data_IF_494066060730
#
_entry.id   IF_494066060730
#
_cell.length_a   1.000
_cell.length_b   1.000
_cell.length_c   1.000
_cell.angle_alpha   90.00
_cell.angle_beta   90.00
_cell.angle_gamma   90.00
#
_symmetry.space_group_name_H-M   'P 1'
#
loop_
_entity.id
_entity.type
_entity.pdbx_description
1 polymer ?
#
# COMPACT_ATOMS: atom_id res chain seq x y z
N UNK A 1 33.76 -48.90 36.20
CA UNK A 1 34.99 -48.23 35.82
C UNK A 1 34.69 -46.75 34.85
N UNK A 2 35.40 -45.39 35.95
CA UNK A 2 35.66 -44.37 35.27
C UNK A 2 36.27 -44.00 34.12
N UNK A 3 36.45 -43.21 33.13
CA UNK A 3 35.98 -41.45 33.12
C UNK A 3 36.68 -41.54 31.47
N UNK A 4 36.26 -40.30 31.11
CA UNK A 4 36.53 -39.43 30.17
C UNK A 4 35.55 -37.80 29.91
N UNK A 5 35.85 -36.69 30.83
CA UNK A 5 35.43 -35.53 30.60
C UNK A 5 36.57 -35.03 30.29
N UNK A 6 36.30 -34.30 28.72
CA UNK A 6 37.44 -32.96 28.55
C UNK A 6 36.57 -31.59 28.43
N UNK A 7 36.97 -31.41 29.66
CA UNK A 7 36.82 -29.63 29.72
C UNK A 7 38.49 -29.47 29.21
N UNK A 8 38.26 -27.84 28.42
CA UNK A 8 39.93 -26.84 28.73
C UNK A 8 39.27 -25.47 28.76
N UNK A 9 39.68 -24.97 29.46
CA UNK A 9 39.67 -23.36 29.28
C UNK A 9 40.79 -22.49 29.88
N UNK A 10 41.10 -21.84 29.44
CA UNK A 10 42.07 -20.97 29.78
C UNK A 10 42.59 -20.45 28.77
N UNK A 11 42.16 -18.65 28.34
CA UNK A 11 42.07 -17.22 28.46
C UNK A 11 43.46 -17.22 28.66
N UNK A 12 43.31 -15.90 27.50
CA UNK A 12 43.78 -14.35 27.99
C UNK A 12 43.06 -13.47 27.01
N UNK A 13 42.72 -12.13 27.59
CA UNK A 13 42.13 -11.27 26.92
C UNK A 13 43.42 -9.73 26.61
N UNK A 14 43.38 -9.69 25.01
CA UNK A 14 44.43 -8.28 24.50
C UNK A 14 43.62 -7.30 24.69
N UNK A 15 43.91 -6.66 26.11
CA UNK A 15 43.56 -5.30 26.41
C UNK A 15 44.55 -4.10 25.98
N UNK A 16 44.32 -3.41 24.68
CA UNK A 16 45.30 -2.48 24.36
C UNK A 16 44.35 -0.86 25.06
N UNK A 17 45.08 0.08 25.78
CA UNK A 17 44.63 1.27 25.67
C UNK A 17 45.62 1.92 25.54
N UNK A 18 45.44 3.18 24.95
CA UNK A 18 46.02 4.50 24.98
C UNK A 18 45.32 5.20 23.97
N UNK A 19 44.28 6.30 24.63
CA UNK A 19 44.67 7.55 24.91
C UNK A 19 44.89 8.58 23.41
N UNK A 20 44.10 9.66 23.46
CA UNK A 20 44.14 11.21 23.24
C UNK A 20 44.79 11.67 22.02
N UNK A 21 43.83 11.72 21.14
CA UNK A 21 43.26 13.05 21.06
C UNK A 21 42.28 13.54 20.71
N UNK A 22 41.65 14.64 21.50
CA UNK A 22 40.40 15.27 21.39
C UNK A 22 40.85 16.27 20.04
N UNK A 23 40.14 16.79 19.27
CA UNK A 23 40.09 17.87 18.29
C UNK A 23 37.84 18.44 18.53
N UNK A 24 38.38 19.31 19.32
CA UNK A 24 37.13 20.41 19.06
C UNK A 24 37.36 21.06 18.14
N UNK A 25 36.01 21.39 17.19
CA UNK A 25 35.71 22.48 16.42
C UNK A 25 34.70 22.89 16.90
N UNK A 26 34.87 24.09 18.06
CA UNK A 26 33.78 24.89 18.29
C UNK A 26 33.93 26.14 16.72
N UNK A 27 32.57 26.48 16.28
CA UNK A 27 32.87 27.66 16.13
C UNK A 27 32.92 29.08 15.35
N UNK A 28 32.69 29.52 14.36
CA UNK A 28 32.90 30.87 14.58
C UNK A 28 32.38 31.55 13.41
N UNK A 29 31.10 32.57 14.02
CA UNK A 29 29.96 33.18 13.59
C UNK A 29 30.97 34.56 12.69
N UNK A 30 30.79 34.71 11.49
CA UNK A 30 31.35 36.38 11.31
C UNK A 30 30.36 36.86 10.87
N UNK A 31 29.45 38.10 11.22
CA UNK A 31 28.08 39.20 10.82
C UNK A 31 28.50 39.80 9.61
N UNK A 32 27.31 39.87 9.13
CA UNK A 32 26.37 41.18 8.10
C UNK A 32 28.00 41.84 7.71
N UNK A 33 27.12 42.41 6.22
CA UNK A 33 27.32 43.76 5.83
C UNK A 33 26.05 43.88 5.00
N UNK A 34 25.14 44.82 5.55
CA UNK A 34 23.89 45.50 4.62
C UNK A 34 24.23 46.02 3.86
N UNK A 35 23.48 46.11 2.50
CA UNK A 35 22.77 47.22 1.96
C UNK A 35 21.93 47.31 1.05
N UNK A 36 20.68 48.15 1.32
CA UNK A 36 19.04 48.02 0.94
C UNK A 36 19.40 48.74 -0.32
N UNK A 37 17.86 48.96 -1.35
CA UNK A 37 17.34 49.52 -1.62
C UNK A 37 17.01 49.65 -3.35
N UNK A 38 15.47 49.00 -3.71
CA UNK A 38 15.15 49.57 -4.31
C UNK A 38 14.58 48.79 -5.74
N UNK A 39 13.61 48.16 -5.79
CA UNK A 39 12.45 48.12 -6.91
C UNK A 39 12.89 48.94 -8.24
N UNK A 40 12.65 48.35 -9.71
CA UNK A 40 11.91 48.42 -10.65
C UNK A 40 10.67 47.78 -10.86
N UNK A 41 9.74 48.10 -11.30
CA UNK A 41 8.77 47.43 -11.83
C UNK A 41 9.07 48.16 -13.18
N UNK A 42 8.76 47.02 -14.08
CA UNK A 42 8.15 47.46 -15.95
C UNK A 42 7.31 46.66 -16.16
N UNK A 43 5.85 47.18 -16.54
CA UNK A 43 4.95 46.75 -16.37
C UNK A 43 4.66 47.18 -18.10
N UNK A 44 3.33 47.37 -19.02
CA UNK A 44 2.86 47.89 -20.28
C UNK A 44 3.33 47.23 -21.55
N UNK A 45 2.72 47.10 -22.84
CA UNK A 45 1.05 46.92 -23.03
C UNK A 45 0.68 46.38 -23.70
N UNK A 46 -0.33 46.01 -24.12
CA UNK A 46 -1.56 46.58 -25.27
C UNK A 46 -3.02 45.98 -25.69
N UNK A 47 -3.80 47.08 -26.17
CA UNK A 47 -5.19 46.81 -25.92
C UNK A 47 -5.82 45.95 -26.85
N UNK A 48 -6.95 46.08 -26.43
CA UNK A 48 -8.07 45.75 -27.63
C UNK A 48 -8.37 46.14 -28.71
N UNK A 49 -8.94 45.22 -29.55
CA UNK A 49 -9.66 45.69 -31.05
C UNK A 49 -10.43 44.70 -31.59
N UNK A 50 -11.82 44.90 -31.83
CA UNK A 50 -13.07 44.53 -32.10
C UNK A 50 -12.84 43.68 -33.21
N UNK A 51 -13.86 42.59 -33.59
CA UNK A 51 -14.78 42.01 -34.64
C UNK A 51 -14.07 41.31 -35.58
N UNK A 52 -14.60 40.33 -35.97
CA UNK A 52 -14.71 39.97 -37.17
C UNK A 52 -15.81 38.50 -37.70
N UNK A 53 -16.97 38.71 -37.78
CA UNK A 53 -17.83 37.69 -37.89
C UNK A 53 -17.43 36.75 -39.35
N UNK A 54 -17.79 35.87 -38.81
CA UNK A 54 -17.94 34.41 -40.30
C UNK A 54 -18.99 34.14 -40.63
N UNK A 55 -20.07 34.88 -41.36
CA UNK A 55 -21.06 34.55 -41.89
C UNK A 55 -21.10 32.86 -42.30
N UNK A 56 -22.05 31.93 -42.06
CA UNK A 56 -21.99 30.63 -43.01
C UNK A 56 -23.36 30.07 -42.91
N UNK A 57 -24.41 30.54 -44.15
CA UNK A 57 -25.69 30.47 -44.20
C UNK A 57 -25.92 29.01 -44.28
N UNK A 58 -27.03 28.16 -43.33
CA UNK A 58 -27.39 27.46 -43.40
C UNK A 58 -28.48 27.30 -42.61
N UNK A 59 -29.74 27.95 -42.93
CA UNK A 59 -31.18 26.81 -42.99
C UNK A 59 -31.55 26.27 -41.03
N UNK A 60 -32.33 26.82 -40.48
CA UNK A 60 -33.10 26.83 -39.60
C UNK A 60 -34.18 25.32 -39.48
N UNK A 61 -33.67 24.97 -38.48
CA UNK A 61 -34.82 23.85 -37.75
C UNK A 61 -35.19 24.24 -36.34
N UNK A 62 -36.66 24.28 -36.10
CA UNK A 62 -37.44 25.26 -34.80
C UNK A 62 -38.03 24.34 -34.14
N UNK A 63 -37.79 24.77 -32.46
CA UNK A 63 -38.82 23.95 -31.66
C UNK A 63 -38.13 23.08 -30.91
N UNK A 64 -38.41 22.41 -29.19
CA UNK A 64 -38.78 23.28 -28.32
C UNK A 64 -38.51 23.65 -27.35
N UNK A 65 -38.78 24.66 -26.43
CA UNK A 65 -38.63 24.81 -24.98
C UNK A 65 -38.81 23.80 -24.23
N UNK A 66 -38.01 23.09 -23.23
CA UNK A 66 -38.28 22.76 -22.13
C UNK A 66 -38.22 23.53 -20.88
N UNK A 67 -39.11 24.57 -20.22
CA UNK A 67 -38.75 24.56 -18.95
C UNK A 67 -38.69 23.82 -17.74
N UNK A 68 -37.81 23.90 -17.53
CA UNK A 68 -37.78 23.23 -15.91
C UNK A 68 -37.50 23.59 -15.06
N UNK A 69 -38.41 23.41 -13.71
CA UNK A 69 -38.79 23.85 -12.58
C UNK A 69 -38.08 24.17 -11.85
N UNK A 70 -37.56 25.24 -11.04
CA UNK A 70 -36.90 26.11 -9.74
C UNK A 70 -37.39 25.57 -8.76
N UNK A 71 -36.78 24.26 -8.24
CA UNK A 71 -37.46 24.24 -6.44
C UNK A 71 -36.51 25.11 -6.01
N UNK A 72 -37.19 25.03 -4.95
CA UNK A 72 -37.06 26.46 -3.77
C UNK A 72 -36.52 25.37 -2.06
N UNK A 73 -35.33 25.78 -2.30
CA UNK A 73 -34.89 24.73 -1.05
C UNK A 73 -35.37 25.05 0.02
N UNK A 74 -36.23 24.11 0.72
CA UNK A 74 -36.90 24.20 2.22
C UNK A 74 -35.51 23.77 3.02
N UNK A 75 -35.10 24.51 3.84
CA UNK A 75 -33.95 24.49 4.77
C UNK A 75 -34.28 23.39 5.84
N UNK A 76 -33.88 22.14 5.70
CA UNK A 76 -33.93 21.31 6.53
C UNK A 76 -32.32 21.01 6.99
N UNK A 77 -32.23 21.28 8.33
CA UNK A 77 -30.80 21.44 8.61
C UNK A 77 -30.33 20.05 8.45
N UNK A 78 -29.78 19.66 6.99
CA UNK A 78 -28.81 18.84 6.85
C UNK A 78 -27.49 19.19 7.17
N UNK A 79 -27.09 17.82 8.13
CA UNK A 79 -25.67 18.28 8.49
C UNK A 79 -24.79 17.87 7.09
N UNK A 80 -23.52 18.88 6.75
CA UNK A 80 -23.15 18.99 5.33
C UNK A 80 -22.72 17.65 5.26
N UNK A 81 -22.87 17.10 3.66
CA UNK A 81 -22.27 15.88 3.42
C UNK A 81 -20.43 15.86 4.06
N UNK A 82 -20.15 14.77 3.79
CA UNK A 82 -18.87 14.96 4.65
C UNK A 82 -17.46 15.02 3.36
N UNK A 83 -17.11 16.05 3.02
CA UNK A 83 -15.88 17.08 2.48
C UNK A 83 -15.23 15.83 2.16
N UNK A 84 -15.23 14.66 2.44
CA UNK A 84 -14.39 13.74 2.09
C UNK A 84 -14.16 12.46 2.87
N UNK A 85 -13.78 11.23 2.49
CA UNK A 85 -13.99 10.13 3.17
C UNK A 85 -12.20 9.56 3.76
N UNK A 86 -11.66 8.54 4.56
CA UNK A 86 -11.19 8.32 4.60
C UNK A 86 -10.95 6.35 4.87
N UNK A 87 -10.32 6.18 3.50
CA UNK A 87 -10.28 4.23 3.17
C UNK A 87 -8.34 4.07 4.26
N UNK A 88 -8.77 3.24 4.66
CA UNK A 88 -7.94 2.61 5.72
C UNK A 88 -7.40 1.32 5.03
N UNK A 89 -6.04 1.16 4.30
CA UNK A 89 -5.04 -0.51 4.26
C UNK A 89 -5.02 -1.01 5.50
N UNK A 90 -5.06 -2.33 6.06
CA UNK A 90 -4.98 -3.47 7.15
C UNK A 90 -3.29 -3.33 6.89
N UNK A 91 -2.92 -4.56 6.18
CA UNK A 91 -1.39 -4.40 6.38
C UNK A 91 -0.54 -3.56 5.89
N UNK A 92 0.52 -2.99 7.08
CA UNK A 92 1.49 -2.28 6.56
C UNK A 92 0.90 -0.68 7.26
N UNK A 93 -0.57 -0.55 7.42
CA UNK A 93 -1.18 0.58 8.22
C UNK A 93 -2.03 0.88 9.24
N UNK A 94 -3.35 -0.37 9.53
CA UNK A 94 -3.77 -0.72 11.09
C UNK A 94 -2.61 -1.67 11.83
N UNK A 95 -1.93 -2.12 10.90
CA UNK A 95 -0.74 -3.86 11.65
C UNK A 95 0.51 -3.89 10.78
N UNK A 96 1.42 -3.44 11.53
CA UNK A 96 2.55 -3.69 10.61
C UNK A 96 3.17 -5.57 10.68
N UNK A 97 2.19 -6.47 10.06
CA UNK A 97 2.49 -7.56 9.92
C UNK A 97 3.75 -8.18 10.24
N UNK A 98 4.32 -7.90 8.55
CA UNK A 98 5.68 -8.12 8.30
C UNK A 98 7.20 -8.07 9.45
N UNK A 99 6.97 -6.50 10.12
CA UNK A 99 7.84 -6.39 11.51
C UNK A 99 7.58 -7.57 12.51
N UNK A 100 6.61 -7.96 13.16
CA UNK A 100 6.07 -8.93 13.95
C UNK A 100 6.40 -10.22 13.62
N UNK A 101 5.97 -10.86 12.99
CA UNK A 101 5.77 -11.95 11.85
C UNK A 101 6.65 -12.51 11.13
N UNK A 102 7.28 -11.59 10.39
CA UNK A 102 8.36 -12.30 9.47
C UNK A 102 9.34 -12.83 9.37
N UNK A 103 10.07 -12.55 10.65
CA UNK A 103 11.38 -13.31 10.91
C UNK A 103 10.80 -14.88 11.61
N UNK A 104 9.56 -14.84 12.68
CA UNK A 104 9.16 -15.67 13.36
C UNK A 104 9.27 -16.82 12.38
N UNK A 105 8.41 -16.59 11.28
CA UNK A 105 7.83 -17.28 10.12
C UNK A 105 9.04 -17.86 9.23
N UNK A 106 9.86 -17.44 8.95
CA UNK A 106 11.13 -17.87 8.68
C UNK A 106 11.80 -18.95 9.12
N UNK A 107 11.83 -19.24 11.18
CA UNK A 107 11.83 -19.81 12.00
C UNK A 107 11.19 -21.02 12.13
N UNK A 108 9.61 -20.82 11.76
CA UNK A 108 9.12 -21.93 12.11
C UNK A 108 9.25 -22.54 10.78
N UNK A 109 9.29 -22.30 9.19
CA UNK A 109 9.58 -22.62 8.05
C UNK A 109 10.76 -23.49 8.00
N UNK A 110 11.71 -22.88 8.61
CA UNK A 110 13.30 -23.67 8.86
C UNK A 110 12.63 -25.24 9.66
N UNK A 111 12.43 -25.01 11.00
CA UNK A 111 12.40 -26.21 11.87
C UNK A 111 11.23 -27.33 11.04
N UNK A 112 10.42 -26.91 10.12
CA UNK A 112 9.16 -27.82 9.36
C UNK A 112 10.03 -28.22 8.27
N UNK A 113 11.70 -28.05 7.66
CA UNK A 113 12.12 -28.42 6.45
C UNK A 113 13.59 -29.58 7.29
N UNK A 114 13.21 -29.32 8.76
CA UNK A 114 14.45 -30.06 10.01
C UNK A 114 15.34 -29.07 9.81
N UNK A 115 15.78 -27.99 8.82
CA UNK A 115 16.62 -26.84 9.27
C UNK A 115 16.88 -26.44 10.86
N UNK A 116 17.18 -27.21 11.88
CA UNK A 116 16.94 -26.83 13.07
C UNK A 116 18.26 -26.20 13.43
N UNK A 117 19.35 -26.42 13.03
CA UNK A 117 19.99 -25.61 12.99
C UNK A 117 19.99 -23.82 12.09
N UNK A 118 19.26 -23.66 10.91
CA UNK A 118 18.67 -22.34 10.82
C UNK A 118 17.83 -21.39 11.69
N UNK A 119 18.32 -20.61 12.34
CA UNK A 119 17.34 -19.81 13.57
C UNK A 119 17.85 -18.01 13.16
N UNK A 120 17.23 -17.01 12.44
CA UNK A 120 17.26 -15.79 12.22
C UNK A 120 17.04 -15.58 13.43
N UNK A 121 17.70 -14.98 14.39
CA UNK A 121 17.85 -14.09 15.71
C UNK A 121 17.96 -12.44 14.60
N UNK A 122 17.27 -11.77 15.52
CA UNK A 122 17.12 -10.34 15.07
C UNK A 122 17.93 -9.61 14.36
N UNK A 123 19.34 -9.98 15.07
CA UNK A 123 20.18 -9.39 14.08
C UNK A 123 20.81 -10.10 12.56
N UNK A 124 20.63 -10.99 12.83
CA UNK A 124 21.02 -12.22 11.29
C UNK A 124 19.89 -11.36 10.82
N UNK A 125 18.42 -11.20 11.09
CA UNK A 125 17.64 -10.92 9.83
C UNK A 125 17.79 -9.88 9.46
N UNK A 126 18.05 -8.59 10.64
CA UNK A 126 18.14 -7.29 9.71
C UNK A 126 19.20 -7.38 8.93
N UNK A 127 20.38 -8.06 9.15
CA UNK A 127 21.63 -8.15 8.21
C UNK A 127 21.56 -8.23 7.04
N UNK A 128 20.18 -9.29 6.81
CA UNK A 128 19.99 -10.07 5.44
C UNK A 128 19.02 -9.30 4.67
N UNK A 129 18.37 -8.66 5.48
CA UNK A 129 17.05 -7.49 4.97
C UNK A 129 18.56 -6.83 4.33
N UNK A 130 19.08 -6.03 5.33
CA UNK A 130 19.84 -4.55 4.46
C UNK A 130 20.77 -5.19 3.31
N UNK A 131 21.19 -6.63 3.16
CA UNK A 131 22.39 -6.96 1.66
C UNK A 131 20.75 -7.47 0.85
N UNK A 132 19.95 -7.49 1.17
CA UNK A 132 18.85 -8.42 0.03
C UNK A 132 18.08 -7.13 -0.47
N UNK A 133 18.09 -6.51 0.47
CA UNK A 133 17.17 -4.94 -0.42
C UNK A 133 15.76 -5.10 0.43
N UNK A 134 15.51 -6.44 1.39
CA UNK A 134 14.08 -6.95 1.85
C UNK A 134 13.55 -8.19 0.67
N UNK A 135 14.16 -8.56 -0.45
CA UNK A 135 14.25 -9.46 -1.31
C UNK A 135 14.17 -10.88 -1.00
N UNK A 136 13.60 -11.43 -0.17
CA UNK A 136 13.62 -12.89 0.59
C UNK A 136 13.94 -13.92 -0.21
N UNK A 137 13.91 -14.07 -1.59
CA UNK A 137 14.96 -15.25 -2.26
C UNK A 137 16.33 -14.53 -2.01
N UNK A 138 16.87 -13.93 -2.07
CA UNK A 138 18.25 -13.19 -1.80
C UNK A 138 18.44 -13.10 -0.55
N UNK A 139 17.77 -13.78 0.44
CA UNK A 139 18.02 -13.18 1.84
C UNK A 139 18.14 -15.15 2.24
N UNK A 140 17.70 -16.06 1.59
CA UNK A 140 17.81 -17.34 1.74
C UNK A 140 18.91 -17.44 0.83
N UNK A 141 19.25 -17.18 -0.29
CA UNK A 141 20.33 -17.27 -0.79
C UNK A 141 21.93 -16.57 -0.58
N UNK A 142 21.88 -15.30 0.24
CA UNK A 142 22.87 -15.19 0.63
C UNK A 142 23.24 -16.06 2.49
N UNK A 143 22.09 -16.70 3.22
CA UNK A 143 22.55 -16.94 4.54
C UNK A 143 22.95 -18.28 4.21
N UNK A 144 22.58 -19.18 3.02
CA UNK A 144 22.98 -20.29 2.59
C UNK A 144 23.92 -20.59 2.11
N UNK A 145 24.70 -19.36 1.11
CA UNK A 145 25.69 -19.56 1.17
C UNK A 145 27.19 -18.69 2.10
N UNK A 146 26.45 -18.21 2.95
CA UNK A 146 27.82 -18.08 3.80
C UNK A 146 27.84 -19.09 5.21
N UNK A 147 26.81 -19.63 5.15
CA UNK A 147 26.64 -21.00 6.30
C UNK A 147 26.48 -22.12 5.82
N UNK A 148 26.46 -22.81 4.74
CA UNK A 148 26.09 -23.89 3.91
C UNK A 148 24.85 -24.52 3.23
N UNK A 149 24.64 -25.00 2.30
CA UNK A 149 23.73 -25.49 1.95
C UNK A 149 23.69 -26.98 2.40
N UNK A 150 22.10 -27.35 2.52
CA UNK A 150 21.84 -28.59 3.07
C UNK A 150 22.72 -29.90 2.06
N UNK A 151 23.92 -30.61 3.09
CA UNK A 151 24.24 -31.57 2.17
C UNK A 151 23.63 -32.21 1.17
N UNK A 152 22.06 -32.64 1.51
CA UNK A 152 21.53 -34.08 0.92
C UNK A 152 20.71 -32.76 -0.30
N UNK A 153 20.92 -31.31 -0.25
CA UNK A 153 20.64 -31.06 -1.51
C UNK A 153 21.22 -30.73 -3.06
N UNK A 154 20.94 -31.41 -4.49
CA UNK A 154 21.62 -30.85 -5.33
C UNK A 154 21.86 -29.83 -5.50
N UNK A 155 22.91 -29.50 -6.12
CA UNK A 155 22.97 -28.01 -6.81
C UNK A 155 22.36 -27.18 -7.92
N UNK A 156 21.33 -28.26 -8.40
CA UNK A 156 20.38 -28.30 -9.68
C UNK A 156 18.84 -27.99 -9.05
N UNK A 157 18.42 -28.56 -7.44
CA UNK A 157 17.41 -28.15 -6.87
C UNK A 157 17.17 -26.89 -6.18
N UNK A 158 18.27 -26.17 -5.48
CA UNK A 158 18.61 -24.57 -4.65
C UNK A 158 17.41 -24.08 -5.27
N UNK A 159 17.14 -23.72 -6.39
CA UNK A 159 15.59 -23.02 -6.84
C UNK A 159 14.44 -23.86 -6.30
N UNK A 160 14.10 -24.85 -6.33
CA UNK A 160 12.93 -25.11 -5.99
C UNK A 160 12.67 -25.44 -4.43
N UNK A 161 14.11 -25.48 -3.75
CA UNK A 161 14.02 -25.46 -2.15
C UNK A 161 13.45 -24.34 -1.72
N UNK A 162 14.32 -23.18 -2.55
CA UNK A 162 13.82 -21.55 -1.74
C UNK A 162 12.42 -21.39 -1.85
N UNK A 163 12.20 -21.87 -3.10
CA UNK A 163 10.18 -21.68 -3.64
C UNK A 163 9.43 -22.58 -2.19
N UNK A 164 9.89 -23.50 -2.16
CA UNK A 164 9.38 -24.86 -1.08
C UNK A 164 9.48 -24.25 0.08
N UNK A 165 10.62 -23.35 0.76
CA UNK A 165 11.17 -22.93 2.07
C UNK A 165 10.05 -21.62 2.42
N UNK A 166 10.02 -20.60 1.26
CA UNK A 166 9.14 -19.52 1.28
C UNK A 166 7.61 -19.72 1.02
N UNK A 167 6.92 -21.12 0.68
CA UNK A 167 5.74 -21.37 0.57
C UNK A 167 5.84 -21.81 2.07
N UNK A 168 6.59 -22.44 2.85
CA UNK A 168 6.20 -23.04 4.60
C UNK A 168 6.63 -21.39 5.34
N UNK A 169 6.78 -20.66 5.37
CA UNK A 169 7.23 -19.52 5.46
C UNK A 169 5.65 -18.68 5.50
N UNK A 170 5.35 -19.16 4.07
CA UNK A 170 3.81 -18.28 3.93
C UNK A 170 2.96 -18.94 4.97
N UNK A 171 2.54 -20.15 4.77
CA UNK A 171 2.08 -21.11 5.70
C UNK A 171 1.99 -20.40 7.11
N UNK A 172 2.97 -20.55 8.04
CA UNK A 172 3.73 -19.86 9.36
C UNK A 172 3.36 -18.77 9.20
N UNK A 173 3.60 -17.64 8.42
CA UNK A 173 3.14 -16.50 8.92
C UNK A 173 1.42 -16.31 8.63
N UNK A 174 0.75 -16.40 7.98
CA UNK A 174 -0.33 -16.75 7.99
C UNK A 174 -1.23 -17.24 9.29
N UNK A 175 -0.59 -18.46 9.20
CA UNK A 175 -1.24 -19.00 10.65
C UNK A 175 -0.42 -17.63 12.26
N UNK A 176 0.56 -17.22 11.83
CA UNK A 176 1.16 -16.32 12.74
C UNK A 176 0.04 -15.34 13.10
N UNK A 177 -0.41 -14.54 11.99
CA UNK A 177 -1.35 -13.53 11.71
C UNK A 177 -2.83 -13.57 12.11
N UNK A 178 -3.38 -15.42 12.10
CA UNK A 178 -4.39 -15.85 12.54
C UNK A 178 -4.40 -15.73 13.98
N UNK A 179 -3.09 -16.01 14.73
CA UNK A 179 -3.13 -15.89 15.89
C UNK A 179 -3.08 -14.35 16.51
N UNK A 180 -3.65 -14.69 17.92
CA UNK A 180 -4.32 -13.04 18.38
C UNK A 180 -3.31 -12.07 18.71
N UNK A 181 -1.94 -12.30 18.29
CA UNK A 181 -0.73 -11.31 18.56
C UNK A 181 -0.49 -10.18 18.09
N UNK A 182 -1.58 -9.62 16.57
CA UNK A 182 -0.90 -8.92 15.67
C UNK A 182 -1.40 -7.13 16.91
N UNK A 183 -0.40 -6.36 16.77
CA UNK A 183 -1.04 -5.03 17.63
C UNK A 183 -1.11 -4.55 16.95
N UNK A 184 -2.29 -3.22 16.80
CA UNK A 184 -2.59 -2.08 15.99
C UNK A 184 -0.95 -1.61 16.36
N UNK A 185 -1.14 -0.37 15.11
CA UNK A 185 0.23 0.64 14.93
C UNK A 185 -0.47 1.88 16.19
N UNK A 186 0.78 2.13 16.56
CA UNK A 186 0.56 3.32 17.92
C UNK A 186 -0.15 4.63 16.77
N UNK A 187 -0.93 5.15 17.37
CA UNK A 187 -1.65 6.02 17.28
C UNK A 187 -2.93 6.26 16.24
N UNK A 188 -2.95 4.94 15.83
CA UNK A 188 -4.13 4.36 14.83
C UNK A 188 -5.74 4.68 16.00
N UNK A 189 -5.89 3.71 16.85
CA UNK A 189 -7.17 3.89 17.83
C UNK A 189 -7.84 5.80 17.77
N UNK A 190 -6.56 6.34 17.96
CA UNK A 190 -6.54 7.99 18.42
C UNK A 190 -7.13 8.59 16.75
N UNK A 191 -6.34 8.42 15.47
CA UNK A 191 -6.29 8.61 14.39
C UNK A 191 -8.10 8.66 13.93
N UNK A 192 -8.27 7.40 14.87
CA UNK A 192 -10.11 6.59 13.89
C UNK A 192 -10.94 7.38 15.44
N UNK A 193 -10.89 7.53 16.45
CA UNK A 193 -11.86 8.23 17.04
C UNK A 193 -11.81 9.98 16.54
N UNK A 194 -10.46 11.05 16.23
CA UNK A 194 -10.30 12.38 15.57
C UNK A 194 -11.28 12.43 14.62
N UNK A 195 -11.06 11.51 13.77
CA UNK A 195 -11.80 10.99 12.36
C UNK A 195 -13.73 10.97 13.04
N UNK A 196 -13.72 10.36 13.88
CA UNK A 196 -15.15 10.10 14.08
C UNK A 196 -15.69 11.21 14.62
N UNK A 197 -14.92 11.67 15.77
CA UNK A 197 -15.31 13.16 16.24
C UNK A 197 -15.73 13.86 15.31
N UNK A 198 -15.32 14.40 14.19
CA UNK A 198 -15.13 15.00 12.77
C UNK A 198 -16.40 14.74 12.18
N UNK A 199 -16.62 13.35 12.68
CA UNK A 199 -17.95 13.30 11.36
C UNK A 199 -17.59 12.81 9.97
N UNK A 200 -15.90 12.51 9.51
CA UNK A 200 -15.63 11.96 8.94
C UNK A 200 -15.51 10.60 8.57
N UNK A 201 -15.91 9.82 7.64
CA UNK A 201 -16.24 8.39 7.14
C UNK A 201 -14.93 7.54 7.58
N UNK A 202 -14.82 6.43 7.58
CA UNK A 202 -13.61 5.54 7.88
C UNK A 202 -13.91 4.57 7.82
N UNK A 203 -13.22 4.12 6.65
CA UNK A 203 -13.74 2.41 6.07
C UNK A 203 -12.45 1.67 6.12
N UNK A 204 -12.19 0.77 6.79
CA UNK A 204 -11.43 -0.55 6.64
C UNK A 204 -11.79 -1.12 5.47
N UNK A 205 -10.56 -1.25 4.80
CA UNK A 205 -10.49 -2.23 3.48
C UNK A 205 -9.76 -3.66 3.79
N UNK A 206 -10.28 -4.76 3.36
CA UNK A 206 -10.07 -6.00 4.01
C UNK A 206 -10.30 -7.15 2.83
N UNK A 207 -10.30 -6.60 1.69
CA UNK A 207 -11.02 -7.16 0.60
C UNK A 207 -9.50 -7.52 -0.58
N UNK A 208 -8.20 -6.94 -0.15
CA UNK A 208 -7.04 -6.61 -0.85
C UNK A 208 -6.13 -6.93 -0.05
N UNK A 209 -5.24 -7.57 -0.34
CA UNK A 209 -3.65 -7.71 0.21
C UNK A 209 -3.19 -9.12 1.15
N UNK A 210 -2.39 -9.55 1.53
CA UNK A 210 -2.02 -10.86 1.51
C UNK A 210 -2.81 -11.27 2.51
N UNK A 211 -3.46 -12.31 2.50
CA UNK A 211 -3.85 -13.05 3.89
C UNK A 211 -4.62 -11.83 5.03
N UNK A 212 -5.40 -11.16 4.59
CA UNK A 212 -5.61 -9.64 5.39
C UNK A 212 -7.27 -10.18 6.09
N UNK A 213 -7.89 -10.87 5.09
CA UNK A 213 -9.37 -11.75 5.34
C UNK A 213 -9.28 -12.33 7.13
N UNK A 214 -7.53 -13.34 7.14
CA UNK A 214 -7.66 -14.14 7.68
C UNK A 214 -7.04 -12.90 9.55
N UNK A 215 -6.96 -11.84 9.52
CA UNK A 215 -6.41 -11.10 10.06
C UNK A 215 -7.76 -9.94 10.45
N UNK A 216 -8.79 -9.88 10.12
CA UNK A 216 -10.14 -8.86 9.86
C UNK A 216 -10.85 -9.12 11.33
N UNK A 217 -11.22 -10.49 11.73
CA UNK A 217 -11.17 -10.83 12.70
C UNK A 217 -10.41 -10.25 13.77
N UNK A 218 -9.09 -10.30 14.37
CA UNK A 218 -8.18 -9.97 14.68
C UNK A 218 -8.24 -8.13 15.06
N UNK A 219 -8.63 -7.47 13.96
CA UNK A 219 -8.89 -5.96 14.04
C UNK A 219 -10.31 -5.40 14.68
N UNK A 220 -10.91 -6.42 14.76
CA UNK A 220 -12.17 -6.46 15.03
C UNK A 220 -12.34 -6.09 16.43
N UNK A 221 -12.01 -7.45 16.84
CA UNK A 221 -11.38 -7.32 18.68
C UNK A 221 -10.78 -6.61 18.87
N UNK A 222 -9.74 -6.19 18.08
CA UNK A 222 -8.25 -4.83 19.24
C UNK A 222 -9.20 -3.83 19.00
N UNK A 223 -9.97 -3.16 17.81
CA UNK A 223 -10.60 -1.90 17.99
C UNK A 223 -11.91 -1.73 18.63
N UNK A 224 -12.18 -3.00 18.95
CA UNK A 224 -13.77 -2.87 20.06
C UNK A 224 -14.56 -2.80 19.42
N UNK A 225 -15.83 -3.20 19.57
CA UNK A 225 -17.26 -2.79 19.56
C UNK A 225 -17.98 -1.59 19.48
N UNK A 226 -16.77 -0.61 20.37
CA UNK A 226 -17.64 1.03 20.07
C UNK A 226 -16.95 1.65 19.14
N UNK A 227 -16.03 1.52 18.71
CA UNK A 227 -15.00 2.10 17.17
C UNK A 227 -15.78 1.22 15.85
N UNK A 228 -15.86 -0.16 15.88
CA UNK A 228 -16.52 -1.01 15.15
C UNK A 228 -17.97 -0.55 14.56
N UNK A 229 -18.15 0.22 15.84
CA UNK A 229 -19.73 0.57 15.09
C UNK A 229 -19.91 1.45 14.29
N UNK A 230 -18.82 2.57 14.36
CA UNK A 230 -18.95 3.42 13.69
C UNK A 230 -17.81 3.79 12.51
N UNK A 231 -17.54 2.87 12.12
CA UNK A 231 -16.28 2.47 11.14
C UNK A 231 -17.49 1.49 10.17
N UNK A 232 -16.98 1.27 8.53
CA UNK A 232 -18.11 0.43 7.64
C UNK A 232 -16.19 -0.70 7.17
N UNK A 233 -16.84 -1.87 7.60
CA UNK A 233 -15.77 -2.50 6.78
C UNK A 233 -15.90 -3.26 5.21
N UNK A 234 -15.24 -3.19 4.35
CA UNK A 234 -15.26 -3.63 3.22
C UNK A 234 -14.44 -4.83 3.01
N UNK A 235 -14.87 -6.33 3.29
CA UNK A 235 -14.03 -7.30 2.56
C UNK A 235 -14.49 -8.00 1.43
N UNK A 236 -14.38 -9.17 1.23
CA UNK A 236 -14.25 -9.40 -0.77
C UNK A 236 -16.17 -9.44 -0.39
N UNK A 237 -16.98 -10.41 0.30
CA UNK A 237 -18.36 -10.23 0.11
C UNK A 237 -18.65 -9.36 -0.08
N UNK A 238 -18.74 -7.51 0.77
CA UNK A 238 -19.11 -6.01 0.18
C UNK A 238 -18.89 -6.34 -1.05
N UNK A 239 -16.93 -5.86 -1.44
CA UNK A 239 -16.95 -5.66 -2.71
C UNK A 239 -18.24 -6.83 -3.85
N UNK A 240 -18.34 -7.97 -3.33
CA UNK A 240 -18.97 -8.48 -4.84
C UNK A 240 -20.55 -7.63 -4.90
N UNK A 241 -21.30 -7.42 -3.26
CA UNK A 241 -22.30 -6.72 -3.14
C UNK A 241 -22.37 -5.37 -3.38
N UNK A 242 -21.07 -4.66 -3.75
CA UNK A 242 -20.88 -3.53 -4.13
C UNK A 242 -21.27 -3.23 -5.91
N UNK A 243 -21.82 -1.94 -5.78
CA UNK A 243 -22.13 -1.70 -7.75
C UNK A 243 -21.04 -2.24 -8.86
N UNK A 244 -20.06 -1.92 -8.45
CA UNK A 244 -18.95 -1.95 -9.29
C UNK A 244 -18.03 -3.56 -9.33
N UNK A 245 -18.45 -4.36 -7.96
CA UNK A 245 -18.24 -5.18 -7.80
C UNK A 245 -19.18 -6.31 -9.05
N UNK A 246 -20.61 -6.29 -8.77
CA UNK A 246 -21.46 -6.55 -9.87
C UNK A 246 -21.26 -6.67 -10.85
N UNK A 247 -20.79 -5.35 -11.79
CA UNK A 247 -20.48 -5.39 -12.64
C UNK A 247 -19.17 -5.99 -13.36
N UNK A 248 -18.24 -6.58 -12.28
CA UNK A 248 -17.32 -6.81 -12.81
C UNK A 248 -16.92 -8.53 -12.82
N UNK A 249 -18.06 -8.53 -11.57
CA UNK A 249 -18.15 -10.23 -11.67
C UNK A 249 -19.58 -10.89 -12.82
N UNK A 250 -20.28 -9.73 -13.40
CA UNK A 250 -21.09 -9.86 -14.41
C UNK A 250 -22.22 -11.38 -13.99
N UNK A 251 -22.22 -10.95 -12.67
CA UNK A 251 -22.98 -11.98 -11.64
C UNK A 251 -24.56 -11.24 -11.39
N UNK A 252 -24.77 -10.28 -12.06
CA UNK A 252 -26.15 -9.26 -12.39
C UNK A 252 -27.17 -8.96 -13.38
N UNK A 253 -26.32 -9.44 -14.44
CA UNK A 253 -27.33 -8.81 -15.78
C UNK A 253 -27.07 -10.31 -16.45
N UNK A 254 -26.06 -11.07 -16.76
CA UNK A 254 -26.40 -12.39 -17.62
C UNK A 254 -26.70 -13.51 -17.24
N UNK A 255 -27.75 -14.25 -16.30
CA UNK A 255 -28.72 -15.48 -16.38
C UNK A 255 -28.84 -15.75 -18.12
N UNK A 256 -27.64 -16.42 -18.47
CA UNK A 256 -28.26 -17.22 -20.04
C UNK A 256 -26.77 -17.27 -21.02
N UNK A 257 -27.02 -18.04 -22.17
CA UNK A 257 -26.15 -18.06 -23.22
C UNK A 257 -25.14 -17.04 -23.16
N UNK A 258 -25.26 -15.65 -23.10
CA UNK A 258 -24.53 -14.55 -23.03
C UNK A 258 -23.42 -14.55 -22.17
N UNK A 259 -23.59 -15.74 -21.35
CA UNK A 259 -21.94 -15.45 -20.14
C UNK A 259 -20.85 -16.64 -20.89
N UNK A 260 -21.09 -17.14 -21.71
CA UNK A 260 -20.34 -18.19 -22.04
C UNK A 260 -19.66 -17.34 -23.40
N UNK A 261 -20.50 -16.29 -24.24
CA UNK A 261 -20.25 -15.48 -25.03
C UNK A 261 -19.22 -14.16 -24.31
N UNK A 262 -19.92 -13.47 -23.11
CA UNK A 262 -18.90 -12.63 -22.52
C UNK A 262 -17.51 -13.42 -22.56
N UNK A 263 -17.60 -14.47 -21.67
CA UNK A 263 -16.08 -15.41 -21.01
C UNK A 263 -15.16 -15.00 -22.46
N UNK A 264 -15.97 -15.74 -23.82
CA UNK A 264 -14.94 -15.88 -24.79
C UNK A 264 -14.58 -14.43 -25.17
N UNK A 265 -15.21 -13.82 -25.05
CA UNK A 265 -14.95 -12.67 -25.82
C UNK A 265 -13.51 -11.75 -24.77
N UNK A 266 -14.10 -12.16 -23.72
CA UNK A 266 -12.98 -11.84 -22.81
C UNK A 266 -11.62 -12.30 -22.89
N UNK A 267 -11.39 -13.31 -22.66
CA UNK A 267 -10.48 -14.22 -23.14
C UNK A 267 -9.70 -13.88 -24.84
N UNK A 268 -10.29 -13.74 -25.41
CA UNK A 268 -10.42 -13.22 -26.91
C UNK A 268 -9.20 -12.00 -27.15
N UNK A 269 -10.07 -10.97 -25.76
CA UNK A 269 -9.41 -9.98 -25.63
C UNK A 269 -8.43 -9.69 -25.35
N UNK A 270 -8.36 -10.51 -24.25
CA UNK A 270 -6.81 -10.47 -23.10
C UNK A 270 -5.67 -11.24 -24.07
N UNK A 271 -5.88 -12.38 -25.01
CA UNK A 271 -5.26 -13.06 -26.13
C UNK A 271 -4.76 -11.72 -26.94
N UNK A 272 -5.37 -11.02 -27.21
CA UNK A 272 -5.00 -10.05 -28.55
C UNK A 272 -4.07 -9.28 -27.62
N UNK A 273 -4.53 -8.96 -26.40
CA UNK A 273 -3.92 -7.76 -25.77
C UNK A 273 -2.43 -8.11 -25.70
N UNK A 274 -2.23 -9.32 -25.03
CA UNK A 274 -0.73 -10.04 -25.36
C UNK A 274 -0.35 -10.28 -26.36
N UNK A 275 -0.82 -10.52 -27.76
CA UNK A 275 -0.09 -10.57 -28.55
C UNK A 275 0.30 -8.98 -28.87
N UNK A 276 -0.46 -7.87 -28.61
CA UNK A 276 0.19 -6.43 -29.17
C UNK A 276 1.07 -6.42 -28.12
N UNK A 277 1.37 -6.82 -27.22
CA UNK A 277 1.90 -6.54 -26.08
C UNK A 277 3.56 -7.34 -25.95
N UNK A 278 3.48 -8.20 -26.80
CA UNK A 278 4.57 -9.14 -27.11
C UNK A 278 5.50 -8.49 -28.11
N UNK A 279 4.81 -8.23 -29.45
CA UNK A 279 5.22 -7.35 -30.74
C UNK A 279 5.66 -6.32 -30.07
N UNK A 280 5.16 -5.34 -29.02
CA UNK A 280 5.51 -4.18 -28.75
C UNK A 280 7.10 -4.28 -28.20
N UNK A 281 6.84 -5.40 -27.19
CA UNK A 281 8.29 -5.47 -26.26
C UNK A 281 9.26 -6.44 -27.41
N UNK A 282 8.85 -6.70 -28.48
CA UNK A 282 9.89 -7.53 -29.52
C UNK A 282 10.71 -6.18 -30.34
N UNK A 283 9.88 -5.04 -30.79
CA UNK A 283 9.99 -4.00 -31.04
C UNK A 283 10.61 -3.18 -30.41
N UNK A 284 10.75 -3.17 -28.86
CA UNK A 284 11.66 -2.03 -28.24
C UNK A 284 12.74 -3.45 -27.88
N UNK A 285 13.09 -4.28 -27.96
CA UNK A 285 14.25 -5.56 -27.24
C UNK A 285 14.03 -5.35 -26.07
N UNK A 286 12.58 -5.16 -25.18
CA UNK A 286 11.94 -5.43 -23.44
C UNK A 286 11.61 -6.97 -23.40
N UNK A 287 12.11 -7.23 -22.65
CA UNK A 287 11.69 -8.97 -22.29
C UNK A 287 10.37 -8.32 -21.06
N UNK A 288 9.19 -9.09 -21.75
CA UNK A 288 8.17 -8.24 -20.76
C UNK A 288 6.83 -9.94 -20.23
N UNK A 289 7.64 -10.18 -19.46
CA UNK A 289 6.48 -10.88 -18.36
C UNK A 289 5.34 -9.93 -17.95
N UNK A 290 4.58 -10.15 -18.87
CA UNK A 290 2.85 -10.32 -18.69
C UNK A 290 2.10 -11.09 -17.50
N UNK A 291 2.46 -10.82 -16.32
CA UNK A 291 2.17 -11.38 -14.91
C UNK A 291 0.69 -11.61 -15.41
N UNK A 292 -0.24 -12.26 -15.81
CA UNK A 292 -1.92 -12.33 -15.85
C UNK A 292 -2.17 -12.08 -14.53
N UNK A 293 -1.31 -12.36 -13.55
CA UNK A 293 -1.65 -12.71 -11.90
C UNK A 293 -1.83 -10.87 -11.85
N UNK A 294 -0.92 -10.60 -12.37
CA UNK A 294 -0.60 -8.89 -11.54
C UNK A 294 -1.88 -7.75 -11.89
N UNK A 295 -2.53 -8.41 -13.40
CA UNK A 295 -3.82 -7.47 -13.71
C UNK A 295 -4.93 -7.76 -13.22
N UNK A 296 -5.21 -8.90 -12.60
CA UNK A 296 -6.01 -9.94 -11.88
C UNK A 296 -6.12 -8.73 -10.68
N UNK A 297 -4.82 -9.39 -9.60
CA UNK A 297 -4.47 -8.00 -8.17
C UNK A 297 -5.04 -7.00 -8.37
N UNK A 298 -4.65 -6.62 -9.50
CA UNK A 298 -4.88 -4.92 -9.63
C UNK A 298 -6.21 -4.79 -9.82
N UNK A 299 -7.06 -5.53 -10.36
CA UNK A 299 -8.72 -5.39 -10.84
C UNK A 299 -9.20 -5.59 -8.91
N UNK A 300 -9.19 -6.76 -8.62
CA UNK A 300 -9.07 -6.66 -7.11
C UNK A 300 -9.13 -5.78 -6.11
N UNK A 301 -7.94 -4.93 -6.44
CA UNK A 301 -7.49 -3.97 -5.67
C UNK A 301 -8.30 -2.53 -5.78
N UNK A 302 -8.69 -2.53 -7.46
CA UNK A 302 -10.09 -0.79 -8.04
C UNK A 302 -11.11 -1.79 -7.51
N UNK A 303 -11.51 -2.75 -7.55
CA UNK A 303 -12.86 -3.00 -7.18
C UNK A 303 -12.80 -2.41 -5.41
N UNK A 304 -11.89 -3.22 -4.42
CA UNK A 304 -12.54 -2.67 -3.23
C UNK A 304 -12.16 -1.40 -2.87
N UNK A 305 -11.20 -0.20 -3.96
CA UNK A 305 -11.15 0.98 -3.23
C UNK A 305 -12.81 1.67 -3.76
N UNK A 306 -12.95 1.10 -5.14
CA UNK A 306 -14.30 1.44 -5.64
C UNK A 306 -15.77 1.10 -4.70
N UNK A 307 -16.16 -0.28 -3.91
CA UNK A 307 -16.83 -0.47 -3.35
C UNK A 307 -16.67 0.66 -1.72
N UNK A 308 -15.00 0.56 -1.43
CA UNK A 308 -14.75 1.04 -0.17
C UNK A 308 -15.12 2.91 -0.23
N UNK A 309 -15.31 3.94 -1.56
CA UNK A 309 -15.84 4.77 -1.73
C UNK A 309 -17.49 4.95 -1.59
N UNK A 310 -18.26 3.69 -2.37
CA UNK A 310 -19.23 3.23 -2.40
C UNK A 310 -19.89 2.74 -1.00
N UNK A 311 -19.37 2.59 -0.05
CA UNK A 311 -19.57 2.52 1.75
C UNK A 311 -19.74 4.09 2.39
N UNK A 312 -18.70 4.50 1.98
CA UNK A 312 -18.38 5.74 2.64
C UNK A 312 -19.39 6.96 2.26
N UNK A 313 -20.40 6.48 0.51
CA UNK A 313 -21.12 7.23 0.18
C UNK A 313 -20.89 8.68 0.17
N UNK A 314 -19.19 8.91 -0.77
CA UNK A 314 -18.42 9.76 -0.57
C UNK A 314 -18.04 9.52 -2.23
N UNK A 315 -17.77 10.46 -3.40
CA UNK A 315 -17.08 10.50 -4.39
C UNK A 315 -15.78 9.75 -4.30
N UNK A 316 -15.35 8.94 -5.28
CA UNK A 316 -14.01 8.34 -5.59
C UNK A 316 -12.63 9.43 -5.08
N UNK A 317 -13.25 10.52 -6.04
CA UNK A 317 -11.85 11.88 -5.90
C UNK A 317 -11.98 12.58 -4.58
N UNK A 318 -13.29 12.33 -3.59
CA UNK A 318 -13.29 12.50 -2.12
C UNK A 318 -12.52 11.67 -1.03
N UNK A 319 -12.08 10.59 -1.46
CA UNK A 319 -11.92 9.63 -0.77
C UNK A 319 -10.09 9.67 -0.75
N UNK A 320 -9.62 9.79 0.48
CA UNK A 320 -8.04 9.76 0.77
C UNK A 320 -7.83 8.00 1.04
N UNK A 321 -6.55 7.51 0.04
CA UNK A 321 -6.56 6.39 0.23
C UNK A 321 -5.34 6.49 1.46
N UNK A 322 -5.09 5.24 2.83
CA UNK A 322 -4.05 5.46 3.55
C UNK A 322 -3.66 4.21 2.93
N UNK A 323 -2.10 4.38 2.35
CA UNK A 323 -1.87 2.96 1.50
C UNK A 323 -0.52 2.61 2.53
N UNK A 324 -0.40 1.15 2.68
CA UNK A 324 0.69 0.42 3.24
C UNK A 324 1.26 -0.73 2.01
N UNK A 325 0.40 -0.46 0.68
CA UNK A 325 1.44 -1.07 0.03
C UNK A 325 1.30 -0.54 -1.48
N UNK A 326 2.16 -1.11 -2.51
CA UNK A 326 2.35 -0.36 -3.64
C UNK A 326 0.91 -1.24 -4.65
N UNK A 327 0.35 -2.08 -4.12
CA UNK A 327 -0.40 -2.12 -5.10
C UNK A 327 -2.12 -1.19 -4.81
N UNK A 328 -1.82 -0.80 -3.49
CA UNK A 328 -2.89 0.23 -2.97
C UNK A 328 -2.81 1.51 -3.52
N UNK A 329 -1.60 1.84 -3.98
CA UNK A 329 -1.16 3.10 -4.62
C UNK A 329 -1.10 2.99 -5.85
N UNK A 330 -0.84 1.64 -6.84
CA UNK A 330 -1.73 1.52 -7.77
C UNK A 330 -2.84 1.54 -8.13
N UNK A 331 -3.51 0.86 -7.46
CA UNK A 331 -5.04 0.89 -7.57
C UNK A 331 -5.74 2.41 -7.37
N UNK A 332 -5.06 3.34 -6.05
CA UNK A 332 -5.68 4.70 -6.00
C UNK A 332 -5.28 5.19 -7.46
N UNK A 333 -4.25 5.16 -7.75
CA UNK A 333 -3.86 6.02 -9.15
C UNK A 333 -4.50 6.16 -10.13
N UNK A 334 -4.97 4.70 -10.37
CA UNK A 334 -6.34 4.18 -11.40
C UNK A 334 -7.64 4.60 -11.51
N UNK A 335 -7.82 5.27 -10.15
CA UNK A 335 -9.02 5.54 -10.12
C UNK A 335 -8.89 6.90 -9.88
N UNK A 336 -7.55 7.31 -9.65
CA UNK A 336 -7.95 8.92 -9.73
C UNK A 336 -7.98 8.98 -7.76
N UNK A 337 -8.28 8.22 -6.82
CA UNK A 337 -8.40 8.59 -5.60
C UNK A 337 -6.90 8.92 -4.77
N UNK A 338 -7.20 10.19 -4.06
CA UNK A 338 -5.61 10.86 -3.28
C UNK A 338 -5.39 9.79 -2.82
N UNK A 339 -4.30 9.22 -2.62
CA UNK A 339 -3.37 8.40 -1.76
C UNK A 339 -2.18 9.18 -0.54
N UNK A 340 -2.57 8.86 0.51
CA UNK A 340 -1.44 8.95 1.35
C UNK A 340 -0.45 7.70 1.55
N UNK A 341 0.92 7.82 2.02
CA UNK A 341 1.63 6.38 1.79
C UNK A 341 1.93 5.90 3.37
N UNK A 342 0.94 4.92 4.01
CA UNK A 342 2.13 5.06 5.89
C UNK A 342 3.20 4.12 5.68
N UNK A 343 4.68 4.40 5.72
CA UNK A 343 5.61 3.24 5.23
C UNK A 343 5.45 1.70 6.59
N UNK A 344 5.64 0.98 6.06
CA UNK A 344 5.86 -0.15 6.91
C UNK A 344 7.25 -0.59 6.96
N UNK A 345 7.38 -2.22 7.90
CA UNK A 345 8.48 -2.55 7.45
C UNK A 345 8.80 -3.32 6.21
N UNK A 346 7.47 -4.12 5.09
CA UNK A 346 7.46 -4.20 4.02
C UNK A 346 7.81 -3.50 3.36
N UNK A 347 7.03 -1.66 3.08
CA UNK A 347 7.45 -0.74 2.31
C UNK A 347 8.78 0.45 2.84
N UNK A 348 9.44 0.29 3.75
CA UNK A 348 10.24 1.16 4.38
C UNK A 348 10.95 1.53 3.40
N UNK A 349 12.09 0.45 2.26
CA UNK A 349 12.42 1.03 1.03
C UNK A 349 11.76 1.54 -0.38
N UNK A 350 10.70 0.84 -0.58
CA UNK A 350 9.41 1.39 -1.58
C UNK A 350 9.67 2.72 -1.99
N UNK A 351 9.60 3.37 -3.24
CA UNK A 351 9.17 4.61 -3.76
C UNK A 351 8.27 5.01 -3.89
N UNK A 352 7.03 5.65 -3.35
CA UNK A 352 5.55 6.21 -4.29
C UNK A 352 5.28 7.26 -4.60
N UNK A 353 5.81 7.60 -5.98
CA UNK A 353 5.73 8.56 -6.89
C UNK A 353 4.27 9.03 -6.95
N UNK A 354 3.46 8.52 -7.01
CA UNK A 354 2.11 8.39 -7.20
C UNK A 354 1.16 8.94 -6.00
N UNK A 355 2.11 8.51 -4.97
CA UNK A 355 1.45 9.28 -3.72
C UNK A 355 1.46 10.51 -3.18
N UNK A 356 0.89 11.48 -2.67
CA UNK A 356 0.92 12.55 -2.10
C UNK A 356 1.32 13.03 -1.04
N UNK A 357 1.86 11.87 -0.57
CA UNK A 357 2.67 11.93 0.90
C UNK A 357 3.32 10.53 1.28
N UNK A 358 4.35 10.72 2.31
CA UNK A 358 5.20 9.08 2.61
C UNK A 358 5.20 10.05 3.55
N UNK A 359 4.49 8.96 4.74
CA UNK A 359 4.87 9.14 6.43
C UNK A 359 5.31 7.78 7.11
N UNK A 360 5.51 7.86 8.18
CA UNK A 360 6.30 6.70 9.17
C UNK A 360 5.43 6.33 10.22
N UNK A 361 4.04 6.61 10.37
CA UNK A 361 3.10 6.45 11.21
C UNK A 361 1.77 7.46 11.48
N UNK A 362 1.24 7.30 12.80
CA UNK A 362 0.10 8.03 13.09
C UNK A 362 0.67 9.01 13.99
N UNK A 363 -0.35 10.18 14.21
CA UNK A 363 0.00 10.96 15.53
C UNK A 363 0.85 12.65 14.99
N UNK A 364 0.99 12.83 15.56
CA UNK A 364 1.85 14.74 15.62
C UNK A 364 2.79 14.79 14.65
N UNK A 365 3.79 14.61 14.49
CA UNK A 365 5.16 13.81 13.77
C UNK A 365 4.23 13.58 11.95
N UNK A 366 3.43 12.81 12.48
CA UNK A 366 3.25 11.57 10.82
C UNK A 366 1.68 12.23 11.09
N UNK A 367 0.88 11.44 10.50
CA UNK A 367 -0.22 11.56 10.11
C UNK A 367 -1.51 11.74 10.79
N UNK A 368 -2.29 12.86 10.68
CA UNK A 368 -3.28 13.19 11.58
C UNK A 368 -4.47 13.68 10.66
N UNK A 369 -6.05 13.50 10.89
CA UNK A 369 -7.12 13.87 10.87
C UNK A 369 -6.74 15.26 10.32
N UNK A 370 -6.29 16.13 10.64
CA UNK A 370 -6.25 17.56 10.91
C UNK A 370 -5.35 17.90 10.10
N UNK A 371 -3.98 17.42 9.63
CA UNK A 371 -3.30 17.25 8.59
C UNK A 371 -4.16 17.01 7.06
N UNK A 372 -4.62 15.69 7.40
CA UNK A 372 -5.69 15.36 6.03
C UNK A 372 -6.44 17.04 5.43
N UNK A 373 -7.22 17.46 6.58
CA UNK A 373 -8.28 18.37 6.87
C UNK A 373 -7.75 19.69 5.83
N UNK A 374 -6.68 19.94 6.50
CA UNK A 374 -5.89 21.25 5.88
C UNK A 374 -5.64 21.24 4.09
N UNK A 375 -6.04 20.23 3.78
CA UNK A 375 -6.15 20.05 1.78
C UNK A 375 -4.66 20.37 1.66
N UNK A 376 -3.62 19.79 2.12
CA UNK A 376 -1.83 19.97 1.44
C UNK A 376 -1.72 18.91 0.42
N UNK A 377 -3.09 18.29 0.09
CA UNK A 377 -2.93 16.78 -0.70
C UNK A 377 -3.62 17.10 -1.48
N UNK A 378 -4.32 18.12 -2.40
CA UNK A 378 -5.69 18.31 -3.13
C UNK A 378 -4.44 18.52 -4.76
#
# INVERSE_FOLDING_TARGET
MEAAVSSCSILYPLRSSSNYHSKHYTETALRNSSSSCNNLYLGLPFSSTFLRSYTFSGKFVQQTLFTAFCSTPSSSKQNPSPEFAVLLEVDGVLIDAYRLGNRQAFNVAFQKLGLDCANWTQPIYQDLVRKSDGDEERMLVLFFNRIGWPTSLPTSEKGAFVKSLLREKKNAFDEFLASKSSLLRPGVEDFIDDATTKGIPVVILTAYGKSVEKIARSIIDKLGHERISKLKIVGNEEVEKSLYGQLVNHKGILSGTNEELAKEAMKAASAQKQKIAEEVASMLKLSVSLDSSSSESLQKTVAALRAGAEYAGVPVNDCVLIAGSQSGVAGAEQIGMPCVVLRSSSTSRTQFPSAKATLDGFGGPDLTISKLLQKLWC
#
